data_IF_680026998841
#
_entry.id   IF_680026998841
#
_cell.length_a   1.000
_cell.length_b   1.000
_cell.length_c   1.000
_cell.angle_alpha   90.00
_cell.angle_beta   90.00
_cell.angle_gamma   90.00
#
_symmetry.space_group_name_H-M   'P 1'
#
loop_
_entity.id
_entity.type
_entity.pdbx_description
1 polymer ?
#
# COMPACT_ATOMS: atom_id res chain seq x y z
N UNK A 1 -2.03 -1.91 -16.81
CA UNK A 1 -2.48 -3.52 -16.56
C UNK A 1 -1.97 -4.16 -16.06
N UNK A 2 -2.11 -5.42 -14.80
CA UNK A 2 -1.41 -6.30 -14.21
C UNK A 2 -0.54 -7.22 -15.22
N UNK A 3 0.63 -7.41 -14.78
CA UNK A 3 1.34 -7.69 -16.08
C UNK A 3 0.69 -9.06 -16.00
N UNK A 4 0.82 -9.76 -16.87
CA UNK A 4 0.66 -11.34 -17.60
C UNK A 4 1.17 -12.44 -16.20
N UNK A 5 0.72 -12.93 -15.73
CA UNK A 5 1.00 -13.65 -14.49
C UNK A 5 2.08 -14.96 -15.38
N UNK A 6 3.46 -14.69 -14.76
CA UNK A 6 4.27 -15.70 -15.03
C UNK A 6 3.94 -16.92 -14.38
N UNK A 7 4.31 -18.33 -15.16
CA UNK A 7 3.53 -19.61 -14.77
C UNK A 7 4.29 -19.96 -13.39
N UNK A 8 3.39 -19.93 -12.85
CA UNK A 8 3.41 -20.27 -11.24
C UNK A 8 3.72 -21.66 -10.71
N UNK A 9 5.11 -21.76 -10.03
CA UNK A 9 5.72 -22.84 -10.08
C UNK A 9 4.65 -23.02 -9.03
N UNK A 10 3.78 -23.87 -9.58
CA UNK A 10 3.54 -24.81 -7.93
C UNK A 10 4.33 -26.14 -7.53
N UNK A 11 4.87 -25.85 -6.38
CA UNK A 11 5.65 -27.01 -5.40
C UNK A 11 4.86 -27.04 -4.41
N UNK A 12 3.14 -27.94 -4.75
CA UNK A 12 2.51 -28.10 -3.31
C UNK A 12 3.09 -29.09 -2.80
N UNK A 13 3.53 -29.08 -1.69
CA UNK A 13 4.03 -29.45 -1.01
C UNK A 13 3.66 -29.26 0.56
N UNK A 14 2.74 -30.05 1.14
CA UNK A 14 1.93 -29.91 2.38
C UNK A 14 1.25 -28.87 3.13
N UNK A 15 0.24 -28.53 2.39
CA UNK A 15 -0.95 -27.16 3.49
C UNK A 15 -1.16 -28.14 4.39
N UNK A 16 -1.28 -28.26 5.71
CA UNK A 16 -1.46 -28.52 6.56
C UNK A 16 -3.27 -28.08 6.70
N UNK A 17 -4.18 -28.01 7.01
CA UNK A 17 -5.81 -27.99 6.11
C UNK A 17 -6.61 -26.80 7.14
N UNK A 18 -5.30 -26.00 7.16
CA UNK A 18 -5.54 -24.10 7.93
C UNK A 18 -5.90 -23.18 6.66
N UNK A 19 -5.26 -23.62 5.46
CA UNK A 19 -5.41 -22.92 4.10
C UNK A 19 -4.51 -21.82 3.68
N UNK A 20 -4.04 -21.21 3.01
CA UNK A 20 -3.26 -20.25 2.66
C UNK A 20 -3.67 -18.58 3.08
N UNK A 21 -2.82 -17.69 3.98
CA UNK A 21 -2.64 -16.39 4.10
C UNK A 21 -2.21 -15.44 3.03
N UNK A 22 -2.76 -14.33 2.26
CA UNK A 22 -2.40 -14.04 1.43
C UNK A 22 -1.87 -12.37 2.38
N UNK A 23 -0.35 -12.11 2.36
CA UNK A 23 0.55 -11.21 3.01
C UNK A 23 0.81 -10.27 1.93
N UNK A 24 0.25 -8.82 1.69
CA UNK A 24 0.48 -8.56 0.85
C UNK A 24 1.42 -6.98 1.14
N UNK A 25 2.50 -6.53 0.82
CA UNK A 25 3.37 -5.53 0.95
C UNK A 25 3.10 -4.51 0.23
N UNK A 26 2.97 -3.25 0.46
CA UNK A 26 3.35 -2.49 -0.35
C UNK A 26 3.19 -1.13 -0.74
N UNK A 27 4.26 -0.07 -1.67
CA UNK A 27 4.81 0.63 -1.22
C UNK A 27 6.14 0.96 -1.97
N UNK A 28 7.23 1.62 -1.25
CA UNK A 28 8.38 1.36 -1.46
C UNK A 28 9.10 0.30 -0.74
N UNK A 29 9.12 -0.69 -1.70
CA UNK A 29 9.29 -1.90 -0.58
C UNK A 29 10.99 -2.09 -0.08
N UNK A 30 12.23 -1.51 -1.12
CA UNK A 30 13.11 -1.68 -0.65
C UNK A 30 13.51 -0.74 1.05
N UNK A 31 12.62 0.32 1.40
CA UNK A 31 12.69 0.59 2.20
C UNK A 31 11.90 -0.18 3.76
N UNK A 32 10.60 -0.92 3.55
CA UNK A 32 10.16 -1.91 3.89
C UNK A 32 11.40 -3.10 4.60
N UNK A 33 11.83 -3.45 3.80
CA UNK A 33 12.58 -4.70 4.03
C UNK A 33 14.00 -4.29 4.99
N UNK A 34 14.62 -2.94 5.23
CA UNK A 34 15.74 -2.51 5.81
C UNK A 34 15.27 -1.64 7.62
N UNK A 35 13.80 -1.55 6.95
CA UNK A 35 13.42 -0.68 8.82
C UNK A 35 11.99 -1.48 9.05
N UNK A 36 11.45 -2.43 8.34
CA UNK A 36 9.51 -2.57 8.62
C UNK A 36 9.62 -3.91 8.78
N UNK A 37 10.32 -4.65 8.22
CA UNK A 37 10.40 -5.70 8.25
C UNK A 37 10.62 -6.87 9.13
N UNK A 38 11.29 -6.70 9.72
CA UNK A 38 12.28 -7.57 11.18
C UNK A 38 10.59 -7.81 12.15
N UNK A 39 9.84 -6.44 12.02
CA UNK A 39 8.92 -6.44 12.37
C UNK A 39 7.69 -7.21 11.99
N UNK A 40 7.21 -6.68 10.70
CA UNK A 40 6.19 -7.90 10.02
C UNK A 40 6.73 -9.25 10.29
N UNK A 41 7.79 -9.56 10.13
CA UNK A 41 7.85 -11.05 9.62
C UNK A 41 7.47 -11.84 11.69
N UNK A 42 8.01 -10.85 12.24
CA UNK A 42 7.81 -11.58 13.84
C UNK A 42 5.84 -10.93 14.60
N UNK A 43 5.92 -9.84 14.18
CA UNK A 43 4.64 -9.48 14.39
C UNK A 43 3.30 -9.60 13.84
N UNK A 44 3.59 -10.44 12.32
CA UNK A 44 2.10 -10.72 11.57
C UNK A 44 2.45 -11.98 10.85
N UNK A 45 3.84 -12.37 10.22
CA UNK A 45 4.30 -13.31 9.36
C UNK A 45 4.12 -14.87 10.40
N UNK A 46 5.04 -14.29 11.49
CA UNK A 46 5.47 -15.21 12.22
C UNK A 46 3.45 -15.96 13.02
N UNK A 47 3.10 -15.09 13.54
CA UNK A 47 1.67 -15.69 14.12
C UNK A 47 0.73 -16.41 13.51
N UNK A 48 0.72 -15.82 11.87
CA UNK A 48 -0.07 -16.64 10.85
C UNK A 48 0.32 -17.93 10.70
N UNK A 49 1.99 -18.25 10.54
CA UNK A 49 3.03 -19.34 10.25
C UNK A 49 2.38 -20.37 11.68
N UNK A 50 2.26 -19.73 12.63
CA UNK A 50 2.44 -20.47 13.71
C UNK A 50 0.62 -20.85 14.47
N UNK A 51 -0.34 -20.24 13.26
CA UNK A 51 -1.66 -20.35 13.29
C UNK A 51 -1.60 -22.14 12.34
N UNK A 52 -0.98 -22.40 11.80
CA UNK A 52 -0.54 -23.47 10.30
C UNK A 52 -0.89 -23.14 9.09
N UNK A 53 -1.29 -21.80 9.15
CA UNK A 53 -1.03 -21.10 7.64
C UNK A 53 -0.16 -21.13 6.67
N UNK A 54 -0.48 -21.43 5.33
CA UNK A 54 0.76 -21.44 4.60
C UNK A 54 0.85 -19.87 4.48
N UNK A 55 1.89 -19.23 3.92
CA UNK A 55 2.14 -17.72 3.97
C UNK A 55 2.61 -17.65 1.88
N UNK A 56 1.22 -17.04 1.40
CA UNK A 56 2.30 -16.08 0.26
C UNK A 56 2.01 -14.36 0.53
N UNK A 57 3.94 -14.63 0.63
CA UNK A 57 4.26 -13.28 0.70
C UNK A 57 4.23 -12.34 -0.44
N UNK A 58 3.87 -11.44 -0.94
CA UNK A 58 3.62 -10.67 -2.12
C UNK A 58 3.74 -9.44 -1.89
N UNK A 59 4.43 -8.76 -2.92
CA UNK A 59 5.05 -7.46 -2.90
C UNK A 59 4.72 -6.47 -4.42
N UNK A 60 4.16 -4.95 -3.94
CA UNK A 60 3.82 -4.17 -5.11
C UNK A 60 4.85 -3.00 -4.95
N UNK A 61 5.96 -3.26 -5.06
CA UNK A 61 6.85 -1.95 -5.22
C UNK A 61 6.66 -0.53 -5.96
N UNK A 62 7.01 0.47 -5.55
CA UNK A 62 6.64 1.56 -6.40
C UNK A 62 8.00 1.83 -6.25
N UNK A 63 8.73 1.54 -7.27
CA UNK A 63 10.37 1.89 -7.43
C UNK A 63 11.20 3.00 -7.62
N UNK A 64 11.29 3.41 -6.65
CA UNK A 64 12.02 5.24 -6.91
C UNK A 64 13.14 4.99 -8.10
N UNK A 65 13.88 3.73 -8.34
CA UNK A 65 15.46 4.09 -8.92
C UNK A 65 16.43 3.96 -8.22
N UNK A 66 17.37 5.17 -8.39
CA UNK A 66 18.07 5.50 -7.98
C UNK A 66 17.91 6.54 -7.19
N UNK A 67 16.41 7.32 -6.68
CA UNK A 67 16.05 8.58 -6.69
C UNK A 67 15.81 8.18 -4.70
N UNK A 68 16.97 9.16 -4.09
CA UNK A 68 16.23 9.27 -2.51
C UNK A 68 15.40 9.12 -2.25
N UNK A 69 14.88 8.09 -0.82
CA UNK A 69 13.76 8.18 -0.15
C UNK A 69 14.10 8.68 1.53
N UNK A 70 13.62 9.66 1.95
CA UNK A 70 13.90 10.16 3.02
C UNK A 70 15.38 10.38 3.08
N UNK A 71 16.12 10.78 2.40
CA UNK A 71 17.70 11.11 1.73
C UNK A 71 18.44 10.05 1.63
N UNK A 72 18.00 8.88 1.90
CA UNK A 72 18.71 7.55 1.40
C UNK A 72 18.33 6.67 0.31
N UNK A 73 19.87 6.45 -0.27
CA UNK A 73 19.56 5.42 -1.64
C UNK A 73 19.22 4.43 -1.18
N UNK A 74 18.13 3.78 -1.63
CA UNK A 74 17.98 2.30 -1.04
C UNK A 74 18.83 1.79 -1.93
N UNK A 75 19.53 0.27 -1.69
CA UNK A 75 19.80 -0.57 -2.07
C UNK A 75 18.52 -1.67 -2.76
N UNK A 76 19.22 -2.37 -3.87
CA UNK A 76 18.01 -3.13 -4.07
C UNK A 76 18.16 -4.90 -4.09
N UNK A 77 19.58 -4.90 -3.67
CA UNK A 77 20.00 -6.42 -2.85
C UNK A 77 18.89 -7.04 -2.14
N UNK A 78 18.11 -6.16 -1.64
CA UNK A 78 17.43 -6.97 -0.45
C UNK A 78 16.15 -7.36 -0.87
N UNK A 79 15.81 -6.98 -2.42
CA UNK A 79 14.41 -7.83 -2.93
C UNK A 79 14.66 -8.66 -3.60
N UNK A 80 15.96 -8.95 -3.71
CA UNK A 80 16.29 -10.25 -4.92
C UNK A 80 15.87 -11.47 -4.38
N UNK A 81 16.03 -11.96 -5.26
CA UNK A 81 15.37 -13.79 -4.62
C UNK A 81 15.86 -14.39 -3.83
N UNK A 82 15.07 -15.53 -3.41
CA UNK A 82 15.20 -16.06 -1.68
C UNK A 82 16.65 -16.65 -0.98
N UNK A 83 18.11 -16.93 -2.45
CA UNK A 83 18.81 -17.66 -2.37
C UNK A 83 19.63 -16.60 -1.35
N UNK A 84 20.02 -15.23 -0.71
CA UNK A 84 20.74 -14.81 0.48
C UNK A 84 19.96 -14.41 1.55
N UNK A 85 21.00 -14.92 2.59
CA UNK A 85 20.41 -14.21 4.51
C UNK A 85 19.86 -13.14 3.97
N UNK A 86 19.02 -12.88 4.74
CA UNK A 86 18.02 -11.61 5.35
C UNK A 86 17.15 -10.71 3.77
N UNK A 87 17.30 -11.55 2.70
CA UNK A 87 16.34 -11.16 2.02
C UNK A 87 15.12 -11.71 2.00
N UNK A 88 13.52 -11.05 1.79
CA UNK A 88 12.28 -10.97 1.85
C UNK A 88 12.14 -12.00 0.89
N UNK A 89 11.55 -13.00 1.36
CA UNK A 89 11.09 -14.07 0.72
C UNK A 89 9.47 -14.04 -0.43
N UNK A 90 9.34 -13.14 -1.24
CA UNK A 90 8.49 -12.90 -1.91
C UNK A 90 8.01 -14.11 -2.57
N UNK A 91 6.89 -14.16 -2.64
CA UNK A 91 6.24 -15.23 -3.71
C UNK A 91 6.28 -14.46 -5.07
N UNK A 92 6.00 -13.70 -5.01
CA UNK A 92 5.97 -12.78 -6.20
C UNK A 92 6.16 -11.29 -5.87
N UNK A 93 7.06 -10.25 -6.87
CA UNK A 93 7.20 -9.22 -6.60
C UNK A 93 6.62 -8.63 -8.01
N UNK A 94 5.34 -7.68 -7.33
CA UNK A 94 5.74 -6.42 -9.08
C UNK A 94 6.09 -4.94 -8.64
N UNK A 95 6.94 -5.26 -9.20
CA UNK A 95 7.34 -3.62 -9.17
C UNK A 95 7.24 -2.85 -10.48
N UNK A 96 7.04 -1.16 -10.16
CA UNK A 96 6.91 -0.53 -11.00
C UNK A 96 7.52 0.67 -11.29
N UNK A 97 8.37 1.31 -11.99
CA UNK A 97 9.35 2.13 -11.79
C UNK A 97 8.41 3.64 -11.37
N UNK A 98 8.84 4.14 -10.40
CA UNK A 98 8.31 5.40 -9.87
C UNK A 98 7.75 6.90 -10.96
N UNK A 99 8.71 6.30 -12.23
CA UNK A 99 8.38 7.53 -12.95
C UNK A 99 7.46 7.19 -14.20
N UNK A 100 7.03 5.69 -14.25
CA UNK A 100 6.25 5.13 -15.07
C UNK A 100 4.50 5.34 -14.44
N UNK A 101 4.26 5.10 -12.92
CA UNK A 101 3.34 5.46 -12.04
C UNK A 101 3.29 6.77 -11.85
N UNK A 102 4.07 7.93 -12.22
CA UNK A 102 3.95 9.13 -11.84
C UNK A 102 3.20 9.79 -13.70
N UNK A 103 3.68 8.84 -14.40
CA UNK A 103 3.10 9.25 -15.76
C UNK A 103 1.35 8.68 -16.03
N UNK A 104 1.54 7.56 -15.20
CA UNK A 104 0.11 7.34 -15.43
C UNK A 104 -0.96 8.29 -14.55
N UNK A 105 -0.20 9.05 -13.39
CA UNK A 105 -1.02 9.30 -12.64
C UNK A 105 -1.75 10.98 -13.66
N UNK A 106 -0.43 11.26 -13.77
CA UNK A 106 -0.55 12.23 -14.43
C UNK A 106 -1.27 12.52 -16.01
N UNK A 107 -1.40 11.62 -16.34
CA UNK A 107 -2.52 10.69 -17.52
C UNK A 107 -4.00 11.14 -16.59
N UNK A 108 -3.90 10.44 -15.74
CA UNK A 108 -5.30 10.56 -15.36
C UNK A 108 -5.70 11.54 -14.79
N UNK A 109 -5.06 12.82 -13.94
CA UNK A 109 -4.84 13.98 -13.34
C UNK A 109 -5.77 14.77 -14.68
N UNK A 110 -4.57 14.78 -15.76
CA UNK A 110 -4.85 15.53 -17.35
C UNK A 110 -6.15 15.01 -17.80
N UNK A 111 -7.10 14.32 -17.42
CA UNK A 111 -7.89 13.75 -18.21
C UNK A 111 -9.11 13.92 -17.41
N UNK A 112 -8.94 13.81 -15.69
CA UNK A 112 -10.41 14.22 -15.10
C UNK A 112 -10.22 15.20 -14.62
N UNK A 113 -9.14 16.46 -14.42
CA UNK A 113 -9.33 17.69 -13.50
C UNK A 113 -8.90 18.72 -14.92
N UNK A 114 -9.18 19.39 -15.36
CA UNK A 114 -8.51 20.41 -16.33
C UNK A 114 -7.93 21.46 -14.45
N UNK A 115 -6.72 21.61 -14.91
CA UNK A 115 -5.71 22.19 -14.04
C UNK A 115 -4.56 21.55 -13.11
N UNK A 116 -4.30 20.40 -13.78
CA UNK A 116 -3.33 19.10 -13.20
C UNK A 116 -2.07 19.66 -14.06
N UNK A 117 -1.94 20.50 -14.78
CA UNK A 117 -0.27 21.07 -15.26
C UNK A 117 0.63 21.60 -14.50
N UNK A 118 1.25 20.74 -14.38
CA UNK A 118 2.70 21.86 -13.10
C UNK A 118 3.87 22.32 -14.19
N UNK A 119 3.37 22.16 -15.54
CA UNK A 119 4.62 22.84 -16.53
C UNK A 119 3.41 23.48 -17.57
N UNK A 120 3.38 24.43 -17.65
CA UNK A 120 2.69 25.63 -18.48
C UNK A 120 3.68 26.80 -18.21
N UNK A 121 5.36 26.52 -19.14
CA UNK A 121 6.41 27.73 -19.30
C UNK A 121 4.69 29.06 -19.46
N UNK A 122 5.42 30.58 -18.62
CA UNK A 122 4.19 31.61 -19.43
C UNK A 122 5.20 32.08 -20.74
N UNK A 123 4.26 32.29 -21.53
CA UNK A 123 4.80 32.31 -23.01
C UNK A 123 5.76 33.70 -22.45
N UNK A 124 7.09 33.69 -23.09
CA UNK A 124 8.22 34.58 -22.71
C UNK A 124 8.84 34.79 -21.69
N UNK A 125 9.00 33.67 -21.07
CA UNK A 125 10.54 33.16 -20.07
C UNK A 125 10.93 31.55 -20.49
N UNK A 126 12.43 32.10 -20.10
CA UNK A 126 13.23 30.98 -20.60
C UNK A 126 13.54 30.19 -19.43
N UNK A 127 13.36 30.53 -18.33
CA UNK A 127 13.81 29.60 -17.36
C UNK A 127 12.33 28.94 -16.65
N UNK A 128 12.48 27.58 -16.42
CA UNK A 128 11.08 26.50 -15.47
C UNK A 128 11.33 27.53 -14.01
N UNK A 129 10.10 28.22 -13.73
CA UNK A 129 9.73 28.85 -12.77
C UNK A 129 8.60 28.29 -12.09
N UNK A 130 9.35 27.55 -11.03
CA UNK A 130 7.98 26.49 -9.91
C UNK A 130 7.63 27.43 -9.35
N UNK A 131 6.11 27.70 -10.16
CA UNK A 131 4.82 27.99 -9.53
C UNK A 131 4.44 27.73 -8.09
N UNK A 132 4.34 27.38 -6.97
CA UNK A 132 3.81 26.62 -6.24
C UNK A 132 1.93 26.92 -6.18
N UNK A 133 1.29 27.93 -6.82
CA UNK A 133 0.08 28.44 -7.26
C UNK A 133 -0.75 27.38 -8.19
N UNK A 134 0.42 26.73 -9.20
CA UNK A 134 -0.23 26.16 -10.31
C UNK A 134 -0.61 24.72 -10.23
N UNK A 135 -0.41 24.46 -9.21
CA UNK A 135 -0.86 22.82 -8.57
C UNK A 135 -1.85 22.78 -7.78
N UNK A 136 -3.04 22.96 -8.72
CA UNK A 136 -4.34 23.21 -8.63
C UNK A 136 -5.01 21.73 -8.83
N UNK A 137 -4.24 20.85 -8.27
CA UNK A 137 -5.06 19.10 -8.00
C UNK A 137 -6.35 19.59 -7.10
N UNK A 138 -7.25 19.34 -7.13
CA UNK A 138 -8.38 19.57 -5.70
C UNK A 138 -7.77 19.11 -4.59
N UNK A 139 -7.59 19.76 -3.66
CA UNK A 139 -6.85 19.47 -2.27
C UNK A 139 -7.17 18.01 -1.96
N UNK A 140 -6.71 16.90 -1.85
CA UNK A 140 -7.09 15.63 -0.73
C UNK A 140 -8.72 15.87 0.43
N UNK A 141 -8.58 17.10 0.46
CA UNK A 141 -9.69 17.64 1.43
C UNK A 141 -11.21 17.67 0.45
N UNK A 142 -11.50 16.93 0.07
CA UNK A 142 -13.20 16.66 0.40
C UNK A 142 -13.34 16.45 1.10
N UNK A 143 -14.14 17.15 1.91
CA UNK A 143 -14.31 16.52 3.13
C UNK A 143 -15.17 15.75 2.91
N UNK A 144 -14.37 14.53 3.84
CA UNK A 144 -15.40 13.21 3.79
C UNK A 144 -16.00 13.37 5.44
N UNK A 145 -17.40 13.68 4.74
CA UNK A 145 -18.53 14.44 6.07
C UNK A 145 -18.22 13.52 7.18
N UNK A 146 -17.46 14.16 8.33
CA UNK A 146 -17.23 13.47 9.50
C UNK A 146 -18.49 13.64 10.25
N UNK A 147 -18.72 12.22 10.78
CA UNK A 147 -19.81 12.69 12.07
C UNK A 147 -19.58 13.77 12.73
N UNK A 148 -21.01 14.29 12.92
CA UNK A 148 -20.35 15.63 14.06
C UNK A 148 -19.84 15.22 15.67
N UNK A 149 -19.76 13.83 15.88
CA UNK A 149 -19.38 13.51 16.99
C UNK A 149 -17.36 13.96 16.36
N UNK A 150 -17.43 13.66 15.92
CA UNK A 150 -15.14 13.66 15.11
C UNK A 150 -15.18 15.49 15.17
N UNK A 151 -16.08 16.57 14.65
CA UNK A 151 -15.83 17.71 14.17
C UNK A 151 -15.12 18.12 15.92
N UNK A 152 -15.79 17.63 17.05
CA UNK A 152 -15.42 18.93 18.60
C UNK A 152 -14.02 18.06 19.18
N UNK A 153 -13.13 17.17 18.68
CA UNK A 153 -12.07 16.75 18.42
C UNK A 153 -11.14 17.16 18.00
N UNK A 154 -11.44 17.30 16.57
CA UNK A 154 -10.41 18.26 15.46
C UNK A 154 -10.86 19.73 15.70
N UNK A 155 -11.39 20.56 16.40
CA UNK A 155 -11.76 21.97 16.61
C UNK A 155 -10.59 22.34 17.14
N UNK A 156 -9.57 22.03 17.89
CA UNK A 156 -8.49 22.43 19.27
C UNK A 156 -7.41 22.02 18.09
N UNK A 157 -7.40 21.22 16.99
CA UNK A 157 -5.77 21.07 16.56
C UNK A 157 -5.63 21.94 15.39
N UNK A 158 -4.98 22.39 14.94
CA UNK A 158 -4.40 23.41 14.15
C UNK A 158 -5.16 22.66 12.42
N UNK A 159 -5.88 23.46 11.79
CA UNK A 159 -6.45 22.89 10.89
C UNK A 159 -4.91 22.01 10.08
N UNK A 160 -5.46 20.77 9.41
CA UNK A 160 -4.49 20.17 9.32
C UNK A 160 -4.00 20.96 7.68
N UNK A 161 -2.40 21.07 8.11
CA UNK A 161 -1.64 21.94 7.02
C UNK A 161 -1.89 20.93 5.29
N UNK A 162 -2.35 22.04 4.33
CA UNK A 162 -2.66 21.32 3.13
C UNK A 162 -1.29 20.43 2.90
N UNK A 163 -1.02 19.08 2.48
CA UNK A 163 -0.19 18.54 2.01
C UNK A 163 0.55 19.32 0.80
N UNK A 164 1.53 19.21 1.11
CA UNK A 164 2.84 19.81 -0.03
C UNK A 164 2.80 19.20 -1.31
N UNK A 165 2.57 19.40 -2.55
CA UNK A 165 2.77 18.76 -3.87
C UNK A 165 3.22 17.46 -3.92
N UNK A 166 4.57 17.40 -3.30
CA UNK A 166 5.40 16.22 -3.13
C UNK A 166 4.92 15.05 -1.98
N UNK A 167 4.25 15.67 -0.99
CA UNK A 167 3.65 14.41 -0.54
C UNK A 167 2.41 14.21 -0.74
N UNK A 168 1.58 14.83 -1.48
CA UNK A 168 0.21 14.35 -2.09
C UNK A 168 0.95 13.10 -3.58
N UNK A 169 1.45 13.76 -3.96
CA UNK A 169 2.15 12.59 -5.08
C UNK A 169 2.51 11.50 -4.50
N UNK A 170 3.41 11.43 -3.24
CA UNK A 170 3.57 10.07 -3.02
C UNK A 170 2.21 9.71 -2.03
N UNK A 171 0.98 10.54 -1.16
CA UNK A 171 -0.01 9.43 -1.15
C UNK A 171 -0.94 8.88 -2.59
N UNK A 172 -0.99 9.68 -3.52
CA UNK A 172 -1.28 8.89 -5.34
C UNK A 172 -0.26 7.90 -5.47
N UNK A 173 0.77 7.76 -5.25
CA UNK A 173 1.36 6.50 -5.52
C UNK A 173 1.37 5.36 -4.97
N UNK A 174 1.35 5.56 -3.40
CA UNK A 174 0.81 4.63 -2.39
C UNK A 174 -0.71 3.82 -2.66
N UNK A 175 -1.36 5.05 -3.06
CA UNK A 175 -3.27 4.66 -3.53
C UNK A 175 -2.81 3.27 -4.57
N UNK A 176 -2.36 3.71 -5.73
CA UNK A 176 -2.10 3.44 -6.80
C UNK A 176 -1.19 1.53 -6.35
N UNK A 177 -0.14 1.75 -5.63
CA UNK A 177 -0.03 0.13 -5.32
C UNK A 177 -1.11 -0.42 -4.59
N UNK A 178 -1.66 0.16 -3.71
CA UNK A 178 -2.63 -0.29 -3.21
C UNK A 178 -3.83 -0.63 -3.97
N UNK A 179 -4.24 0.12 -5.15
CA UNK A 179 -5.05 -0.34 -6.07
C UNK A 179 -4.94 -1.92 -6.96
N UNK A 180 -3.40 -1.52 -7.47
CA UNK A 180 -2.94 -2.90 -7.92
C UNK A 180 -3.18 -4.04 -6.74
N UNK A 181 -2.93 -3.96 -5.42
CA UNK A 181 -2.82 -5.12 -5.19
C UNK A 181 -4.56 -5.48 -4.34
N UNK A 182 -5.41 -4.35 -4.67
CA UNK A 182 -7.09 -4.54 -4.81
C UNK A 182 -7.59 -5.11 -6.08
N UNK A 183 -6.97 -5.43 -7.25
CA UNK A 183 -7.00 -6.05 -8.34
C UNK A 183 -6.34 -7.32 -7.97
N UNK A 184 -5.48 -7.31 -7.74
CA UNK A 184 -4.73 -8.92 -7.52
C UNK A 184 -5.64 -9.37 -6.39
N UNK A 185 -5.89 -9.29 -5.33
CA UNK A 185 -6.62 -9.67 -4.77
C UNK A 185 -8.39 -10.43 -4.94
N UNK A 186 -8.90 -9.73 -6.43
CA UNK A 186 -10.28 -9.88 -6.47
C UNK A 186 -9.98 -11.10 -7.35
N UNK A 187 -8.94 -11.19 -8.16
CA UNK A 187 -8.70 -12.39 -9.62
C UNK A 187 -8.37 -13.57 -8.73
N UNK A 188 -7.90 -13.56 -7.54
CA UNK A 188 -7.54 -14.55 -6.64
C UNK A 188 -7.92 -14.85 -5.36
N UNK A 189 -8.95 -14.32 -5.14
CA UNK A 189 -9.27 -14.36 -3.52
C UNK A 189 -9.56 -15.81 -3.23
N UNK A 190 -10.15 -16.61 -4.25
CA UNK A 190 -10.44 -18.08 -3.71
C UNK A 190 -9.45 -19.06 -3.33
N UNK A 191 -8.30 -18.28 -3.61
CA UNK A 191 -7.09 -18.89 -3.27
C UNK A 191 -6.64 -19.15 -1.55
N UNK A 192 -7.21 -17.82 -0.81
CA UNK A 192 -6.63 -17.21 0.36
C UNK A 192 -8.06 -17.11 1.52
N UNK A 193 -7.51 -17.60 2.43
CA UNK A 193 -8.30 -17.88 3.56
C UNK A 193 -8.54 -16.36 3.79
N UNK A 194 -7.46 -15.92 3.86
CA UNK A 194 -7.33 -14.38 5.06
C UNK A 194 -6.92 -13.44 4.14
N UNK A 195 -6.61 -12.44 3.68
CA UNK A 195 -5.56 -11.50 3.46
C UNK A 195 -4.90 -10.70 4.34
N UNK A 196 -4.09 -10.20 4.50
CA UNK A 196 -3.41 -9.02 5.28
C UNK A 196 -2.52 -7.97 4.09
N UNK A 197 -3.20 -7.08 3.70
CA UNK A 197 -2.43 -5.81 3.35
C UNK A 197 -2.20 -5.30 4.16
N UNK A 198 -0.31 -4.78 3.57
CA UNK A 198 0.66 -3.54 4.58
C UNK A 198 0.90 -2.80 3.96
N UNK A 199 1.05 -1.68 4.07
CA UNK A 199 1.64 -0.52 3.65
C UNK A 199 3.69 -0.95 4.16
N UNK A 200 4.25 -0.21 2.97
CA UNK A 200 5.81 -0.60 3.77
C UNK A 200 6.27 -0.44 4.94
N UNK A 201 5.60 0.70 4.86
CA UNK A 201 6.21 1.63 6.46
C UNK A 201 5.29 1.48 7.12
N UNK A 202 4.31 0.55 7.67
CA UNK A 202 4.19 0.35 8.98
C UNK A 202 4.61 -0.38 9.97
N UNK A 203 4.61 -0.24 11.02
CA UNK A 203 5.30 -0.84 11.85
C UNK A 203 4.47 -1.17 12.76
N UNK A 204 3.84 -2.34 12.95
CA UNK A 204 3.01 -3.19 13.99
C UNK A 204 3.53 -3.06 15.71
N UNK A 205 3.14 -2.47 16.01
CA UNK A 205 3.63 -2.75 17.73
C UNK A 205 3.29 -3.52 18.63
N UNK A 206 2.13 -4.35 18.14
CA UNK A 206 1.14 -5.63 18.66
C UNK A 206 0.95 -6.61 17.70
N UNK A 207 1.36 -7.89 18.11
CA UNK A 207 1.26 -9.28 17.56
C UNK A 207 -0.47 -9.26 16.71
N UNK A 208 -0.37 -9.38 16.25
CA UNK A 208 -1.75 -10.08 14.76
C UNK A 208 -2.35 -10.37 15.76
N UNK A 209 -3.48 -10.27 16.53
CA UNK A 209 -4.69 -11.53 16.84
C UNK A 209 -4.99 -12.54 15.51
N UNK A 210 -4.94 -13.37 14.99
CA UNK A 210 -4.71 -14.30 14.59
C UNK A 210 -6.37 -14.89 14.17
N UNK A 211 -6.59 -15.34 15.63
CA UNK A 211 -8.40 -15.82 16.00
C UNK A 211 -8.94 -14.83 15.53
N UNK A 212 -8.78 -13.45 15.94
CA UNK A 212 -10.37 -12.19 15.36
C UNK A 212 -9.95 -12.05 13.88
N UNK A 213 -8.67 -12.04 13.00
CA UNK A 213 -8.50 -11.98 12.10
C UNK A 213 -9.24 -13.06 11.10
N UNK A 214 -9.25 -14.57 11.29
CA UNK A 214 -9.66 -15.30 11.12
C UNK A 214 -11.21 -14.84 10.79
N UNK A 215 -11.89 -15.01 12.26
CA UNK A 215 -13.09 -14.67 12.78
C UNK A 215 -13.60 -13.46 11.64
N UNK A 216 -12.92 -12.55 11.68
CA UNK A 216 -13.45 -11.23 10.59
C UNK A 216 -13.35 -12.12 8.88
N UNK A 217 -12.47 -12.92 8.82
CA UNK A 217 -12.24 -13.20 7.40
C UNK A 217 -13.35 -13.99 6.99
N UNK A 218 -13.79 -14.71 8.43
CA UNK A 218 -14.76 -16.11 8.10
C UNK A 218 -16.05 -15.51 8.16
N UNK A 219 -16.35 -14.34 8.83
CA UNK A 219 -17.92 -13.57 8.99
C UNK A 219 -18.47 -13.31 7.86
N UNK A 220 -20.21 -13.03 7.97
CA UNK A 220 -20.89 -12.93 7.19
C UNK A 220 -22.08 -12.05 8.16
N UNK A 221 -22.17 -10.62 7.81
CA UNK A 221 -21.17 -10.09 6.92
C UNK A 221 -19.62 -9.98 6.95
N UNK A 222 -19.23 -9.69 6.12
CA UNK A 222 -17.52 -9.66 5.85
C UNK A 222 -17.48 -8.79 6.76
N UNK A 223 -16.26 -8.76 7.64
CA UNK A 223 -15.77 -7.66 8.36
C UNK A 223 -14.33 -7.57 7.85
N UNK A 224 -13.69 -6.69 8.35
CA UNK A 224 -12.47 -6.04 8.06
C UNK A 224 -11.96 -5.86 9.25
N UNK A 225 -10.53 -5.62 9.93
CA UNK A 225 -9.89 -4.80 10.94
C UNK A 225 -8.65 -4.68 10.37
N UNK A 226 -9.01 -3.17 11.07
CA UNK A 226 -7.47 -2.41 10.80
C UNK A 226 -7.20 -2.29 12.27
N UNK A 227 -5.78 -2.05 12.49
CA UNK A 227 -5.31 -1.68 13.80
C UNK A 227 -5.60 0.15 14.15
N UNK A 228 -6.15 0.09 15.53
CA UNK A 228 -5.40 1.50 15.97
C UNK A 228 -4.58 1.89 16.05
N UNK A 229 -3.04 1.87 15.06
CA UNK A 229 -1.56 2.30 15.00
C UNK A 229 -2.07 3.23 13.63
N UNK A 230 -1.49 3.54 13.91
CA UNK A 230 -1.12 4.83 12.29
C UNK A 230 -2.51 5.34 11.89
N UNK A 231 -3.21 5.36 13.17
CA UNK A 231 -4.59 5.97 12.33
C UNK A 231 -4.64 7.84 12.14
N UNK A 232 -4.00 8.02 11.47
CA UNK A 232 -3.56 9.65 11.04
C UNK A 232 -5.06 9.85 9.81
N UNK A 233 -6.00 10.08 11.08
CA UNK A 233 -7.84 10.52 10.36
C UNK A 233 -8.67 9.87 9.77
N UNK A 234 -7.99 8.30 9.67
CA UNK A 234 -9.11 7.28 9.02
C UNK A 234 -8.67 7.04 7.51
N UNK A 235 -7.65 7.74 7.18
CA UNK A 235 -7.20 7.95 5.80
C UNK A 235 -6.34 6.62 5.54
N UNK A 236 -6.69 6.04 5.52
CA UNK A 236 -5.91 4.11 5.53
C UNK A 236 -4.67 4.71 6.83
N UNK A 237 -4.49 3.21 7.38
CA UNK A 237 -3.44 2.67 8.38
C UNK A 237 -2.73 2.06 7.33
N UNK A 238 -2.68 1.95 6.22
CA UNK A 238 -2.34 0.65 5.11
C UNK A 238 -2.19 0.02 5.87
N UNK A 239 -3.25 -0.89 6.62
CA UNK A 239 -3.08 -2.15 7.18
C UNK A 239 -4.20 -2.48 7.46
N UNK A 240 -4.74 -3.65 6.55
CA UNK A 240 -5.82 -3.92 6.66
C UNK A 240 -6.11 -5.99 6.43
N UNK A 241 -6.84 -6.41 7.12
CA UNK A 241 -7.31 -7.55 7.86
C UNK A 241 -8.33 -8.23 7.67
N UNK A 242 -8.72 -9.26 6.24
CA UNK A 242 -9.54 -9.87 6.66
C UNK A 242 -10.08 -10.96 5.25
N UNK A 243 -11.44 -11.26 4.72
CA UNK A 243 -11.84 -12.16 4.04
C UNK A 243 -11.32 -11.01 2.61
N UNK A 244 -10.40 -12.10 1.82
CA UNK A 244 -9.85 -11.70 0.39
C UNK A 244 -9.85 -10.59 -0.45
N UNK A 245 -11.75 -10.86 -0.89
CA UNK A 245 -12.99 -9.94 -1.40
C UNK A 245 -12.98 -8.92 -0.72
N UNK A 246 -12.89 -8.68 0.72
CA UNK A 246 -13.50 -7.57 1.17
C UNK A 246 -11.86 -6.43 1.09
N UNK A 247 -10.94 -7.12 1.64
CA UNK A 247 -9.24 -6.17 1.38
C UNK A 247 -9.38 -5.47 0.13
N UNK A 248 -9.49 -6.90 -1.20
CA UNK A 248 -9.44 -6.08 -2.56
C UNK A 248 -10.41 -5.26 -2.95
N UNK A 249 -11.39 -4.98 -2.38
CA UNK A 249 -12.59 -4.18 -2.88
C UNK A 249 -12.13 -2.99 -2.17
N UNK A 250 -11.93 -2.98 -1.22
CA UNK A 250 -11.62 -1.85 -0.33
C UNK A 250 -10.38 -0.72 -0.74
N UNK A 251 -9.52 -1.71 -1.26
CA UNK A 251 -8.03 -1.48 -1.64
C UNK A 251 -7.94 -0.96 -2.80
N UNK A 252 -9.31 -0.95 -3.59
CA UNK A 252 -9.43 -0.33 -5.14
C UNK A 252 -9.82 1.35 -5.46
N UNK A 253 -9.25 1.88 -4.19
CA UNK A 253 -9.69 3.39 -4.37
C UNK A 253 -9.58 4.02 -5.74
N UNK A 254 -8.90 4.06 -6.23
CA UNK A 254 -8.17 4.90 -7.25
C UNK A 254 -8.53 3.99 -8.96
#
# INVERSE_FOLDING_TARGET
DPPAAGPLLRTASQADGNGTAAVLLYGVLARAVRFTWPYLRRRVIGPLEASGLAIDLLGFDVDPGTQPVDGWVLERDHLAPPSRPGVVPFRQLFSLPQEAVDAKLRRLCNATLPGCDPRRPKPGKTSLEYDPAALRCPPMVAPIKFRREWSEYYAGLPLAQPYSPPTQLNAYRQLHAEARLGRYLELHAPRYRIAVAIVADALPLVDLDVRAALSAADSTPRVLLTPNQNDREGFTNGFLVGHPEAVGKISRRL
#
